data_IF_072563522466
#
_entry.id   IF_072563522466
#
_cell.length_a   1.000
_cell.length_b   1.000
_cell.length_c   1.000
_cell.angle_alpha   90.00
_cell.angle_beta   90.00
_cell.angle_gamma   90.00
#
_symmetry.space_group_name_H-M   'P 1'
#
loop_
_entity.id
_entity.type
_entity.pdbx_description
1 polymer ?
#
# COMPACT_ATOMS: atom_id res chain seq x y z
N UNK A 1 -10.12 20.93 15.73
CA UNK A 1 -10.22 21.63 14.30
C UNK A 1 -11.88 21.16 14.54
N UNK A 2 -12.48 22.42 14.01
CA UNK A 2 -14.18 21.86 13.98
C UNK A 2 -14.84 22.39 12.48
N UNK A 3 -15.33 21.04 12.20
CA UNK A 3 -16.03 20.82 10.67
C UNK A 3 -17.24 20.98 10.79
N UNK A 4 -17.96 22.08 9.99
CA UNK A 4 -19.14 22.41 10.15
C UNK A 4 -20.19 22.42 8.70
N UNK A 5 -21.52 22.06 8.79
CA UNK A 5 -22.06 22.70 7.99
C UNK A 5 -21.84 21.84 6.67
N UNK A 6 -21.21 20.82 6.49
CA UNK A 6 -21.02 19.53 5.85
C UNK A 6 -22.29 18.80 6.32
N UNK A 7 -22.71 17.86 4.94
CA UNK A 7 -23.06 17.05 4.91
C UNK A 7 -22.86 15.73 5.41
N UNK A 8 -22.52 15.15 6.52
CA UNK A 8 -21.82 14.00 6.83
C UNK A 8 -21.89 12.63 6.40
N UNK A 9 -21.44 11.74 6.16
CA UNK A 9 -22.20 10.04 6.26
C UNK A 9 -21.76 9.55 8.17
N UNK A 10 -22.96 9.37 8.82
CA UNK A 10 -22.38 9.07 9.93
C UNK A 10 -23.47 7.84 10.28
N UNK A 11 -23.12 6.45 11.32
CA UNK A 11 -23.89 5.76 10.64
C UNK A 11 -24.60 4.88 9.37
N UNK A 12 -24.27 5.05 8.88
CA UNK A 12 -24.88 4.73 7.41
C UNK A 12 -25.64 5.79 6.57
N UNK A 13 -25.99 6.78 7.35
CA UNK A 13 -27.01 7.97 7.30
C UNK A 13 -26.29 9.16 6.49
N UNK A 14 -26.89 10.38 6.08
CA UNK A 14 -26.24 11.67 5.51
C UNK A 14 -26.77 12.60 6.50
N UNK A 15 -26.60 13.22 6.92
CA UNK A 15 -27.05 14.23 7.99
C UNK A 15 -26.74 15.70 8.51
N UNK A 16 -26.79 16.66 8.24
CA UNK A 16 -26.02 17.88 8.44
C UNK A 16 -25.22 17.75 10.02
N UNK A 17 -23.90 17.87 10.45
CA UNK A 17 -23.24 17.96 11.36
C UNK A 17 -22.09 18.50 11.80
N UNK A 18 -22.00 18.49 12.47
CA UNK A 18 -20.93 19.59 13.60
C UNK A 18 -19.60 18.44 14.04
N UNK A 19 -18.17 18.22 13.15
CA UNK A 19 -17.35 17.46 13.65
C UNK A 19 -16.55 18.16 14.21
N UNK A 20 -16.16 18.07 15.84
CA UNK A 20 -14.86 18.35 16.46
C UNK A 20 -13.70 16.87 16.64
N UNK A 21 -12.70 17.84 16.24
CA UNK A 21 -11.04 17.04 16.21
C UNK A 21 -10.44 17.33 17.46
N UNK A 22 -10.01 16.98 17.89
CA UNK A 22 -8.97 16.86 19.03
C UNK A 22 -7.90 15.99 18.89
N UNK A 23 -6.50 16.10 18.87
CA UNK A 23 -5.16 15.37 18.60
C UNK A 23 -5.48 14.43 17.98
N UNK A 24 -5.94 14.46 16.51
CA UNK A 24 -6.43 13.53 15.37
C UNK A 24 -7.52 12.47 15.56
N UNK A 25 -8.43 12.52 16.36
CA UNK A 25 -9.25 11.97 16.78
C UNK A 25 -10.73 12.72 17.08
N UNK A 26 -11.74 11.99 16.49
CA UNK A 26 -13.36 12.43 16.61
C UNK A 26 -13.70 12.44 17.79
N UNK A 27 -13.11 13.82 18.44
CA UNK A 27 -14.06 13.94 19.87
C UNK A 27 -15.24 14.42 20.09
N UNK A 28 -16.29 14.82 19.34
CA UNK A 28 -17.66 15.01 19.32
C UNK A 28 -18.45 15.06 17.74
N UNK A 29 -19.28 14.37 17.87
CA UNK A 29 -20.70 14.59 16.16
C UNK A 29 -21.49 15.21 16.98
N UNK A 30 -21.87 16.69 16.65
CA UNK A 30 -23.26 17.10 17.13
C UNK A 30 -23.90 17.29 15.92
N UNK A 31 -25.14 17.07 16.00
CA UNK A 31 -26.00 18.22 14.82
C UNK A 31 -25.95 19.69 14.65
N UNK A 32 -26.97 20.26 13.82
CA UNK A 32 -26.54 21.40 13.28
C UNK A 32 -27.12 22.47 14.15
N UNK A 33 -27.33 22.28 15.25
CA UNK A 33 -27.46 23.44 16.28
C UNK A 33 -26.43 23.70 17.05
N UNK A 34 -25.81 24.81 16.67
CA UNK A 34 -25.19 25.61 17.91
C UNK A 34 -23.60 25.21 18.46
N UNK A 35 -22.68 25.71 17.68
CA UNK A 35 -21.53 25.71 18.61
C UNK A 35 -20.67 27.14 17.93
N UNK A 36 -20.34 28.54 18.25
CA UNK A 36 -19.43 29.39 17.72
C UNK A 36 -18.08 28.84 18.42
N UNK A 37 -16.88 28.26 17.41
CA UNK A 37 -15.70 28.43 17.84
C UNK A 37 -14.87 28.81 17.25
N UNK A 38 -14.13 29.59 17.06
CA UNK A 38 -12.84 30.08 16.07
C UNK A 38 -11.80 28.41 15.95
N UNK A 39 -11.33 28.85 14.29
CA UNK A 39 -10.78 27.42 13.64
C UNK A 39 -11.73 26.95 13.28
N UNK A 40 -12.86 26.96 12.35
CA UNK A 40 -13.57 26.12 11.39
C UNK A 40 -12.93 26.18 10.45
N UNK A 41 -13.50 24.75 9.50
CA UNK A 41 -13.34 24.31 8.28
C UNK A 41 -15.03 24.62 7.85
N UNK A 42 -15.39 25.16 6.66
CA UNK A 42 -16.84 25.31 6.51
C UNK A 42 -17.26 24.15 4.75
N UNK A 43 -17.65 23.45 5.73
CA UNK A 43 -17.95 22.39 4.45
C UNK A 43 -19.31 22.33 3.94
N UNK A 44 -20.13 23.35 3.97
CA UNK A 44 -21.47 23.54 3.52
C UNK A 44 -21.06 23.41 1.83
N UNK A 45 -22.14 22.87 1.15
CA UNK A 45 -22.33 22.54 -0.18
C UNK A 45 -21.77 20.69 -0.10
N UNK A 46 -20.92 20.41 0.79
CA UNK A 46 -20.07 19.59 0.68
C UNK A 46 -20.39 18.19 1.40
N UNK A 47 -19.94 17.26 0.85
CA UNK A 47 -20.36 15.54 1.24
C UNK A 47 -19.36 15.85 2.76
N UNK A 48 -19.25 15.43 3.30
CA UNK A 48 -17.72 14.72 4.41
C UNK A 48 -18.34 13.16 4.71
N UNK A 49 -16.90 12.57 4.28
CA UNK A 49 -17.04 10.90 4.26
C UNK A 49 -16.03 10.42 4.75
N UNK A 50 -15.94 9.08 5.67
CA UNK A 50 -14.77 8.70 6.41
C UNK A 50 -13.48 8.46 5.07
N UNK A 51 -12.28 8.75 5.19
CA UNK A 51 -11.14 8.57 4.66
C UNK A 51 -11.25 7.00 3.59
N UNK A 52 -10.93 7.20 2.95
CA UNK A 52 -10.90 5.56 1.63
C UNK A 52 -9.90 5.42 2.48
N UNK A 53 -9.84 3.60 2.65
CA UNK A 53 -9.06 2.72 3.28
C UNK A 53 -8.61 2.17 1.64
N UNK A 54 -8.00 2.23 1.20
CA UNK A 54 -7.33 1.37 -0.21
C UNK A 54 -6.49 0.06 0.45
N UNK A 55 -6.99 -0.81 0.35
CA UNK A 55 -6.69 -2.69 0.73
C UNK A 55 -5.45 -2.76 -0.20
N UNK A 56 -5.56 -2.36 -1.51
CA UNK A 56 -4.56 -3.06 -2.09
C UNK A 56 -3.95 -1.90 -3.78
N UNK A 57 -2.97 -1.12 -3.17
CA UNK A 57 -2.40 0.05 -4.34
C UNK A 57 -1.63 -0.36 -4.76
N UNK A 58 -1.23 -0.70 -6.04
CA UNK A 58 0.11 -1.30 -7.33
C UNK A 58 0.31 0.33 -7.92
N UNK A 59 -0.59 1.16 -7.71
CA UNK A 59 0.18 2.91 -8.31
C UNK A 59 1.45 2.96 -7.95
N UNK A 60 1.60 2.98 -6.78
CA UNK A 60 3.42 3.43 -6.12
C UNK A 60 4.03 2.85 -7.41
N UNK A 61 3.64 1.50 -7.57
CA UNK A 61 5.26 1.21 -8.25
C UNK A 61 5.46 2.22 -10.25
N UNK A 62 4.37 3.02 -10.73
CA UNK A 62 4.74 3.71 -11.41
C UNK A 62 5.69 5.35 -11.08
N UNK A 63 5.25 5.44 -9.75
CA UNK A 63 6.51 6.26 -8.72
C UNK A 63 7.45 5.84 -8.53
N UNK A 64 7.90 4.77 -8.13
CA UNK A 64 8.89 4.04 -8.04
C UNK A 64 10.11 3.51 -9.47
N UNK A 65 8.86 3.36 -10.49
CA UNK A 65 9.59 2.70 -11.67
C UNK A 65 8.95 3.40 -13.08
N UNK A 66 8.61 4.41 -13.42
CA UNK A 66 7.62 5.23 -14.55
C UNK A 66 7.79 4.94 -15.66
N UNK A 67 9.00 4.01 -15.83
CA UNK A 67 9.29 3.08 -16.84
C UNK A 67 10.49 1.87 -16.73
N UNK A 68 10.25 1.22 -17.60
CA UNK A 68 11.27 0.18 -17.57
C UNK A 68 12.63 0.26 -17.45
N UNK A 69 13.53 0.19 -16.15
CA UNK A 69 14.21 -0.37 -15.88
C UNK A 69 15.33 1.04 -15.60
N UNK A 70 14.10 2.23 -15.44
CA UNK A 70 14.91 3.33 -14.43
C UNK A 70 13.80 3.44 -13.33
N UNK A 71 14.63 3.60 -12.21
CA UNK A 71 14.33 3.62 -11.12
C UNK A 71 14.91 5.05 -10.13
N UNK A 72 13.52 5.36 -9.71
CA UNK A 72 13.16 6.66 -8.14
C UNK A 72 13.93 6.43 -7.10
N UNK A 73 14.71 7.22 -6.83
CA UNK A 73 14.43 6.79 -4.81
C UNK A 73 13.43 6.31 -4.36
N UNK A 74 13.42 5.06 -3.75
CA UNK A 74 12.28 4.74 -2.91
C UNK A 74 10.99 5.81 -1.84
N UNK A 75 12.05 6.40 -1.08
CA UNK A 75 11.35 7.31 -0.16
C UNK A 75 11.05 8.01 -1.30
N UNK A 76 11.52 9.20 -1.87
CA UNK A 76 10.78 10.13 -3.23
C UNK A 76 9.54 9.24 -3.91
N UNK A 77 10.05 8.26 -4.44
CA UNK A 77 8.57 7.50 -4.70
C UNK A 77 7.25 7.26 -3.82
N UNK A 78 7.80 7.01 -2.88
CA UNK A 78 6.91 6.60 -1.62
C UNK A 78 5.96 7.90 -1.17
N UNK A 79 6.94 8.98 -1.02
CA UNK A 79 6.03 10.21 -0.67
C UNK A 79 4.98 10.70 -1.61
N UNK A 80 5.60 10.45 -3.01
CA UNK A 80 4.60 11.50 -4.38
C UNK A 80 3.54 10.67 -4.26
N UNK A 81 3.55 9.18 -4.53
CA UNK A 81 2.90 8.20 -4.21
C UNK A 81 1.48 8.94 -3.15
N UNK A 82 2.23 8.67 -1.92
CA UNK A 82 1.09 9.33 -0.63
C UNK A 82 0.71 10.66 -0.80
N UNK A 83 1.34 11.83 -1.59
CA UNK A 83 0.52 12.94 -1.92
C UNK A 83 -0.39 12.52 -2.74
N UNK A 84 -0.47 11.54 -3.99
CA UNK A 84 -1.54 11.70 -4.64
C UNK A 84 -2.53 11.11 -4.18
N UNK A 85 -2.41 9.53 -3.30
CA UNK A 85 -3.38 9.35 -2.87
C UNK A 85 -4.07 10.06 -1.86
N UNK A 86 -3.60 10.80 -0.73
CA UNK A 86 -4.16 11.73 0.00
C UNK A 86 -5.10 13.17 -1.13
N UNK A 87 -4.88 12.76 -2.28
CA UNK A 87 -5.22 14.05 -3.26
C UNK A 87 -6.60 13.53 -3.39
N UNK A 88 -6.70 12.21 -3.48
CA UNK A 88 -8.06 11.21 -4.01
C UNK A 88 -8.84 10.83 -2.95
N UNK A 89 -8.26 11.43 -1.45
CA UNK A 89 -9.50 11.39 0.07
C UNK A 89 -9.05 9.86 0.45
N UNK A 90 -7.70 9.30 -0.07
CA UNK A 90 -7.41 8.10 0.60
C UNK A 90 -6.73 8.80 2.04
N UNK A 91 -6.97 8.27 2.94
CA UNK A 91 -6.37 8.28 4.40
C UNK A 91 -5.52 7.31 4.74
N UNK A 92 -6.23 5.99 4.35
CA UNK A 92 -5.28 4.85 5.18
C UNK A 92 -4.56 3.91 3.48
N UNK A 93 -3.49 3.50 3.69
CA UNK A 93 -3.26 2.90 2.13
C UNK A 93 -2.38 1.94 2.19
N UNK A 94 -2.76 0.56 1.37
CA UNK A 94 -2.03 -0.42 1.84
C UNK A 94 -1.38 -0.84 0.20
N UNK A 95 0.30 -0.85 -0.14
CA UNK A 95 0.69 -1.19 -1.32
C UNK A 95 1.08 -2.13 -1.66
N UNK A 96 0.67 -2.49 -2.35
CA UNK A 96 0.29 -4.41 -2.84
C UNK A 96 2.09 -4.32 -3.17
N UNK A 97 2.53 -5.60 -2.17
CA UNK A 97 4.14 -5.78 -2.65
C UNK A 97 4.06 -7.24 -2.92
N UNK A 98 4.46 -8.14 -4.09
CA UNK A 98 4.72 -9.33 -3.81
C UNK A 98 6.87 -9.68 -3.11
N UNK A 99 6.36 -10.54 -2.16
CA UNK A 99 7.90 -11.25 -1.66
C UNK A 99 7.78 -13.16 -1.95
N UNK A 100 8.45 -13.04 -3.24
CA UNK A 100 8.87 -14.28 -3.45
C UNK A 100 10.31 -14.73 -3.66
N UNK A 101 10.07 -16.12 -3.35
CA UNK A 101 11.26 -16.99 -3.85
C UNK A 101 12.19 -16.79 -5.05
N UNK A 102 11.51 -15.99 -6.15
CA UNK A 102 12.45 -15.48 -7.17
C UNK A 102 13.07 -14.18 -7.06
N UNK A 103 14.67 -13.73 -7.68
CA UNK A 103 14.81 -12.59 -7.53
C UNK A 103 14.03 -11.41 -8.07
N UNK A 104 14.94 -10.29 -7.90
CA UNK A 104 14.61 -9.36 -9.21
C UNK A 104 13.36 -8.36 -8.67
N UNK A 105 12.13 -7.57 -9.16
CA UNK A 105 11.49 -7.27 -8.71
C UNK A 105 10.63 -7.21 -7.48
N UNK A 106 10.28 -8.89 -7.54
CA UNK A 106 9.47 -9.63 -6.61
C UNK A 106 10.76 -9.98 -5.28
N UNK A 107 11.88 -9.96 -5.55
CA UNK A 107 12.37 -10.55 -4.94
C UNK A 107 13.17 -10.13 -3.13
N UNK A 108 13.66 -10.66 -2.36
CA UNK A 108 14.04 -10.29 -1.31
C UNK A 108 14.79 -8.71 -1.25
N UNK A 109 15.72 -8.45 -2.24
CA UNK A 109 16.47 -6.79 -1.79
C UNK A 109 15.49 -5.84 -1.78
N UNK A 110 14.60 -6.21 -3.25
CA UNK A 110 13.53 -5.34 -3.59
C UNK A 110 12.30 -5.12 -2.46
N UNK A 111 11.97 -6.37 -1.61
CA UNK A 111 11.00 -6.17 -0.85
C UNK A 111 11.43 -5.30 0.51
N UNK A 112 12.66 -5.60 1.15
CA UNK A 112 13.15 -4.96 2.05
C UNK A 112 14.01 -3.87 2.13
N UNK A 113 14.44 -3.14 0.68
CA UNK A 113 14.64 -1.76 0.53
C UNK A 113 13.12 -0.93 0.59
N UNK A 114 11.69 -1.94 0.34
CA UNK A 114 10.92 -0.61 0.18
C UNK A 114 10.01 -0.78 1.15
N UNK A 115 10.08 -1.91 2.18
CA UNK A 115 9.89 -2.18 3.53
C UNK A 115 10.51 -0.96 4.73
N UNK A 116 12.20 -1.43 4.60
CA UNK A 116 12.90 -0.49 5.56
C UNK A 116 12.96 1.42 4.75
N UNK A 117 12.57 1.65 3.48
CA UNK A 117 12.14 2.93 3.05
C UNK A 117 10.61 3.43 3.90
N UNK A 118 9.89 2.83 3.60
CA UNK A 118 8.27 2.57 4.95
C UNK A 118 8.79 3.08 5.89
N UNK A 119 9.29 2.46 6.52
CA UNK A 119 9.69 2.39 8.04
C UNK A 119 10.16 3.61 8.26
N UNK A 120 11.10 3.85 7.81
CA UNK A 120 11.60 5.15 7.68
C UNK A 120 10.83 6.75 7.08
N UNK A 121 9.55 6.63 6.55
CA UNK A 121 9.10 7.17 6.72
C UNK A 121 7.95 7.37 7.65
N UNK A 122 7.68 6.45 8.40
CA UNK A 122 6.69 6.03 9.32
C UNK A 122 5.87 7.58 10.26
N UNK A 123 5.06 8.25 9.77
CA UNK A 123 4.34 9.06 10.84
C UNK A 123 4.64 10.28 9.88
N UNK A 124 5.75 10.66 8.58
CA UNK A 124 5.65 11.31 7.85
C UNK A 124 5.18 11.70 6.72
N UNK A 125 4.18 10.46 6.10
CA UNK A 125 3.67 10.28 5.41
C UNK A 125 1.95 11.52 5.12
N UNK A 126 1.38 11.74 4.80
CA UNK A 126 0.16 11.85 4.77
C UNK A 126 -1.09 11.31 4.97
N UNK A 127 -0.86 9.85 4.68
CA UNK A 127 -2.06 8.38 4.44
C UNK A 127 -0.98 7.57 6.00
N UNK A 128 -2.35 6.95 6.44
CA UNK A 128 -2.02 5.83 7.38
C UNK A 128 -1.44 4.77 6.33
N UNK A 129 0.02 4.86 6.11
CA UNK A 129 0.41 3.71 5.09
C UNK A 129 1.16 2.85 5.43
N UNK A 130 0.83 1.18 4.72
CA UNK A 130 1.34 -0.08 5.14
C UNK A 130 1.52 -0.81 3.72
N UNK A 131 1.93 -2.22 4.12
CA UNK A 131 2.68 -2.96 2.86
C UNK A 131 1.35 -3.93 2.84
N UNK A 132 0.66 -4.49 1.87
CA UNK A 132 -0.45 -5.60 2.07
C UNK A 132 0.93 -6.41 1.20
N UNK A 133 1.61 -7.40 2.25
CA UNK A 133 2.43 -8.71 1.71
C UNK A 133 1.78 -9.24 1.10
N UNK A 134 2.48 -9.91 -0.20
CA UNK A 134 1.68 -10.77 -1.34
C UNK A 134 2.50 -11.95 -1.65
N UNK A 135 2.90 -13.02 -0.40
CA UNK A 135 4.20 -13.87 0.50
C UNK A 135 3.66 -14.71 -0.94
N UNK A 136 4.69 -15.05 -1.25
CA UNK A 136 4.98 -16.51 -1.99
C UNK A 136 5.06 -17.74 -1.17
N UNK A 137 4.56 -18.68 -1.16
CA UNK A 137 4.09 -20.00 -0.05
C UNK A 137 5.42 -20.66 0.04
N UNK A 138 6.40 -20.79 -1.22
CA UNK A 138 7.33 -21.38 -1.03
C UNK A 138 8.48 -20.60 -0.79
N UNK A 139 8.85 -19.30 -0.15
CA UNK A 139 9.60 -18.46 0.23
C UNK A 139 10.13 -18.63 1.81
N UNK A 140 10.08 -19.74 2.11
CA UNK A 140 10.38 -20.18 3.47
C UNK A 140 11.89 -19.65 3.85
N UNK A 141 12.56 -18.63 3.22
CA UNK A 141 13.20 -18.26 3.80
C UNK A 141 13.02 -16.72 4.35
N UNK A 142 11.84 -16.17 3.54
CA UNK A 142 11.42 -15.14 4.34
C UNK A 142 10.58 -14.88 5.09
N UNK A 143 10.18 -15.88 5.72
CA UNK A 143 9.29 -15.87 6.66
C UNK A 143 10.25 -15.52 8.19
N UNK A 144 11.36 -15.13 8.65
CA UNK A 144 12.22 -14.93 9.61
C UNK A 144 12.25 -13.01 9.37
N UNK A 145 12.07 -12.56 8.24
CA UNK A 145 11.98 -11.31 7.76
C UNK A 145 10.84 -10.68 7.70
N UNK A 146 9.50 -11.08 7.56
CA UNK A 146 8.16 -10.87 7.53
C UNK A 146 7.83 -11.00 8.84
N UNK A 147 7.99 -11.45 9.44
CA UNK A 147 7.62 -11.50 11.00
C UNK A 147 7.63 -10.57 11.70
N UNK A 148 9.08 -9.85 11.77
CA UNK A 148 8.80 -8.55 12.89
C UNK A 148 8.46 -7.27 11.74
N UNK A 149 8.27 -7.46 10.61
CA UNK A 149 7.54 -6.24 9.93
C UNK A 149 5.69 -6.36 9.77
N UNK A 150 5.31 -7.50 10.12
CA UNK A 150 3.96 -7.82 10.66
C UNK A 150 3.97 -7.20 11.98
N UNK A 151 4.71 -7.73 12.73
CA UNK A 151 4.73 -7.42 14.46
C UNK A 151 4.72 -5.76 14.47
N UNK A 152 5.64 -4.77 14.03
CA UNK A 152 5.57 -3.50 14.06
C UNK A 152 4.69 -2.71 12.93
N UNK A 153 3.59 -3.63 12.45
CA UNK A 153 2.73 -2.61 11.80
C UNK A 153 3.00 -2.51 10.23
N UNK A 154 4.61 -2.62 9.76
CA UNK A 154 4.53 -2.17 8.66
C UNK A 154 4.14 -3.23 6.95
N UNK A 155 3.74 -4.30 7.44
CA UNK A 155 2.78 -5.16 7.37
C UNK A 155 1.09 -5.11 8.08
N UNK A 156 0.43 -4.57 7.45
CA UNK A 156 -0.78 -4.45 7.59
C UNK A 156 -1.69 -5.82 6.81
N UNK A 157 -1.47 -6.51 6.18
CA UNK A 157 -2.26 -7.21 5.24
C UNK A 157 -1.22 -8.09 4.92
N UNK A 158 -1.54 -9.68 4.75
CA UNK A 158 -0.76 -10.56 4.07
C UNK A 158 -1.98 -11.71 3.43
N UNK A 159 -1.69 -11.85 2.35
CA UNK A 159 -2.07 -12.53 0.99
C UNK A 159 -1.26 -13.94 0.98
N UNK A 160 -1.47 -14.90 0.76
CA UNK A 160 -0.77 -16.12 0.23
C UNK A 160 -0.81 -16.51 -0.99
N UNK A 161 0.44 -16.55 -1.70
CA UNK A 161 0.16 -16.83 -3.46
C UNK A 161 0.96 -18.13 -3.60
N UNK A 162 0.34 -18.60 -3.96
CA UNK A 162 0.60 -20.03 -5.02
C UNK A 162 1.05 -19.87 -6.09
N UNK A 163 2.26 -19.30 -6.92
CA UNK A 163 2.38 -19.47 -8.52
C UNK A 163 2.95 -20.37 -8.98
N UNK A 164 3.32 -21.56 -8.55
CA UNK A 164 4.58 -22.53 -8.79
C UNK A 164 3.92 -23.07 -9.92
N UNK A 165 2.44 -24.08 -9.69
CA UNK A 165 1.99 -24.69 -10.76
C UNK A 165 2.00 -23.48 -12.22
N UNK A 166 1.76 -22.79 -11.88
CA UNK A 166 1.43 -20.90 -13.41
C UNK A 166 2.73 -21.30 -14.02
N UNK A 167 3.72 -20.62 -13.14
CA UNK A 167 5.28 -20.88 -13.43
C UNK A 167 5.71 -21.64 -14.45
N UNK A 168 5.32 -22.74 -13.74
CA UNK A 168 5.56 -24.26 -14.08
C UNK A 168 5.01 -24.86 -16.34
N UNK A 169 3.85 -24.43 -15.79
CA UNK A 169 2.94 -24.16 -16.99
C UNK A 169 3.79 -22.60 -17.78
N UNK A 170 3.99 -22.24 -17.66
CA UNK A 170 4.09 -20.82 -18.06
C UNK A 170 5.89 -21.13 -18.95
N UNK A 171 6.74 -22.02 -18.04
CA UNK A 171 7.60 -22.44 -18.70
C UNK A 171 7.50 -23.47 -19.73
N UNK A 172 6.72 -24.35 -19.42
CA UNK A 172 6.67 -25.23 -20.81
C UNK A 172 6.85 -24.34 -21.71
N UNK A 173 5.51 -23.22 -22.09
CA UNK A 173 5.43 -22.54 -23.30
C UNK A 173 6.69 -21.60 -23.74
N UNK A 174 7.63 -21.62 -24.81
CA UNK A 174 8.36 -20.48 -25.02
C UNK A 174 8.05 -19.20 -25.16
N UNK A 175 7.00 -19.12 -26.05
CA UNK A 175 6.60 -17.55 -25.96
C UNK A 175 6.25 -17.15 -24.56
N UNK A 176 5.90 -17.72 -23.55
CA UNK A 176 5.58 -17.13 -22.30
C UNK A 176 7.25 -17.47 -21.29
N UNK A 177 8.12 -18.22 -21.57
CA UNK A 177 9.33 -18.18 -21.19
C UNK A 177 10.38 -17.12 -21.65
N UNK A 178 9.81 -16.75 -22.50
CA UNK A 178 10.62 -15.45 -22.48
C UNK A 178 10.60 -14.56 -22.20
N UNK A 179 9.37 -14.35 -20.98
CA UNK A 179 9.11 -12.93 -20.14
C UNK A 179 10.17 -13.40 -18.41
N UNK A 180 10.56 -14.69 -18.60
CA UNK A 180 11.04 -14.44 -17.23
C UNK A 180 12.89 -13.78 -17.19
N UNK A 181 13.01 -14.35 -17.94
CA UNK A 181 14.62 -13.32 -18.16
C UNK A 181 14.82 -11.74 -17.07
N UNK A 182 13.77 -10.91 -18.31
CA UNK A 182 13.51 -9.77 -17.62
C UNK A 182 13.10 -8.99 -16.41
N UNK A 183 12.02 -10.73 -16.08
CA UNK A 183 11.37 -10.59 -14.74
C UNK A 183 12.67 -10.70 -13.67
N UNK A 184 13.46 -11.45 -13.77
CA UNK A 184 13.77 -12.24 -12.55
C UNK A 184 15.54 -11.54 -12.70
N UNK A 185 16.29 -11.35 -14.12
CA UNK A 185 17.42 -11.08 -14.36
C UNK A 185 18.25 -12.52 -14.30
N UNK A 186 17.68 -13.45 -14.59
CA UNK A 186 18.24 -14.88 -14.82
C UNK A 186 18.05 -15.14 -16.07
N UNK A 187 19.06 -16.52 -16.85
CA UNK A 187 18.63 -16.98 -17.93
C UNK A 187 17.53 -18.08 -17.66
N UNK A 188 16.80 -18.53 -18.53
CA UNK A 188 15.94 -19.48 -18.49
C UNK A 188 16.46 -20.61 -17.61
N UNK A 189 17.57 -21.19 -18.09
CA UNK A 189 18.17 -22.75 -17.59
C UNK A 189 18.36 -22.25 -15.83
N UNK A 190 18.87 -21.24 -15.62
CA UNK A 190 19.44 -20.63 -13.97
C UNK A 190 18.00 -20.68 -12.96
N UNK A 191 16.80 -20.48 -13.83
CA UNK A 191 16.05 -20.17 -13.73
C UNK A 191 14.49 -21.01 -12.98
N UNK A 192 14.74 -21.89 -13.70
CA UNK A 192 14.21 -23.40 -14.12
C UNK A 192 15.17 -24.10 -12.89
N UNK A 193 16.16 -23.83 -12.85
CA UNK A 193 17.69 -24.53 -12.03
C UNK A 193 16.67 -24.25 -10.25
N UNK A 194 16.56 -22.68 -10.09
CA UNK A 194 15.83 -22.26 -9.26
C UNK A 194 14.30 -22.98 -8.60
N UNK A 195 13.64 -22.65 -9.35
CA UNK A 195 12.36 -23.49 -9.38
C UNK A 195 12.22 -24.61 -8.66
N UNK A 196 13.31 -25.74 -9.19
CA UNK A 196 13.26 -27.24 -8.88
C UNK A 196 13.80 -27.34 -7.13
N UNK A 197 14.20 -26.18 -6.87
CA UNK A 197 15.05 -26.18 -5.76
C UNK A 197 13.65 -25.71 -4.09
N UNK A 198 12.62 -24.91 -4.83
CA UNK A 198 11.67 -24.61 -4.15
C UNK A 198 10.74 -25.27 -3.99
#
# INVERSE_FOLDING_TARGET
MTIVGARALVDGRFEEAVIRIEAGRIAEIAGSEGRTADGRLDGRGRLMLPGIVDLHGDAFERSLMPRPGVRFPTALALDEADRVMAGFGITTALHGVTYSWEPGLRGRETFLALAGALRDLRGRLRCDTHLHLRFEVHNHDGLKEVAPLIADGTIGVVAFNDHLADIEEDLANPEKAARYPGRTGLSIEAFRALMRRV
#
